data_IF_864721388515
#
_entry.id   IF_864721388515
#
_cell.length_a   1.000
_cell.length_b   1.000
_cell.length_c   1.000
_cell.angle_alpha   90.00
_cell.angle_beta   90.00
_cell.angle_gamma   90.00
#
_symmetry.space_group_name_H-M   'P 1'
#
loop_
_entity.id
_entity.type
_entity.pdbx_description
1 polymer ?
#
# COMPACT_ATOMS: atom_id res chain seq x y z
N UNK A 1 23.75 -3.43 11.10
CA UNK A 1 22.45 -3.35 11.77
C UNK A 1 21.69 -4.20 11.13
N UNK A 2 21.18 -4.94 11.19
CA UNK A 2 20.34 -6.06 10.45
C UNK A 2 19.16 -5.67 9.63
N UNK A 3 18.80 -6.10 8.39
CA UNK A 3 17.92 -5.62 7.45
C UNK A 3 16.60 -5.45 8.19
N UNK A 4 16.55 -6.07 9.27
CA UNK A 4 14.78 -6.41 10.28
C UNK A 4 14.98 -4.89 11.32
N UNK A 5 15.92 -4.31 11.21
CA UNK A 5 16.21 -3.32 12.13
C UNK A 5 15.60 -1.84 11.60
N UNK A 6 15.63 -2.33 10.14
CA UNK A 6 15.24 -0.97 9.05
C UNK A 6 13.55 -0.99 8.73
N UNK A 7 12.77 -2.05 9.06
CA UNK A 7 11.95 -2.54 8.91
C UNK A 7 10.53 -2.34 10.23
N UNK A 8 11.78 -1.92 11.42
CA UNK A 8 11.02 -1.66 12.47
C UNK A 8 10.47 -0.27 12.49
N UNK A 9 11.26 0.71 11.82
CA UNK A 9 11.01 2.27 12.26
C UNK A 9 9.99 2.79 11.46
N UNK A 10 8.83 1.93 11.72
CA UNK A 10 7.37 3.32 10.65
C UNK A 10 6.49 1.65 11.02
N UNK A 11 6.69 0.44 11.77
CA UNK A 11 5.11 -0.48 12.09
C UNK A 11 4.40 0.22 12.76
N UNK A 12 3.55 0.00 12.99
CA UNK A 12 2.49 0.86 13.53
C UNK A 12 1.00 0.12 13.36
N UNK A 13 0.85 -0.90 14.24
CA UNK A 13 -0.11 -1.78 14.16
C UNK A 13 -1.54 -1.19 13.61
N UNK A 14 -2.30 -1.51 12.55
CA UNK A 14 -2.93 -0.65 11.83
C UNK A 14 -4.34 -0.76 12.79
N UNK A 15 -5.18 0.31 12.68
CA UNK A 15 -6.53 0.53 13.68
C UNK A 15 -7.40 -0.38 12.90
N UNK A 16 -7.46 -0.61 11.35
CA UNK A 16 -8.37 -1.01 10.88
C UNK A 16 -7.89 -1.50 9.14
N UNK A 17 -8.06 -2.59 8.51
CA UNK A 17 -8.03 -2.87 7.24
C UNK A 17 -9.38 -2.91 6.19
N UNK A 18 -9.10 -1.74 5.22
CA UNK A 18 -10.14 -2.16 3.80
C UNK A 18 -9.82 -2.73 3.16
N UNK A 19 -10.74 -3.55 2.54
CA UNK A 19 -9.93 -4.39 1.61
C UNK A 19 -10.48 -4.40 0.32
N UNK A 20 -11.38 -3.17 0.01
CA UNK A 20 -12.51 -2.74 -1.06
C UNK A 20 -11.41 -0.91 -1.20
N UNK A 21 -10.45 -0.67 -0.64
CA UNK A 21 -9.36 0.26 -1.21
C UNK A 21 -8.06 -0.39 -1.24
N UNK A 22 -7.74 -0.12 -2.80
CA UNK A 22 -6.24 -0.38 -3.48
C UNK A 22 -5.97 0.66 -4.11
N UNK A 23 -4.36 1.08 -4.68
CA UNK A 23 -3.97 1.80 -6.11
C UNK A 23 -3.68 0.59 -6.62
N UNK A 24 -3.65 1.26 -8.21
CA UNK A 24 -3.10 0.03 -8.80
C UNK A 24 -1.54 0.93 -9.45
N UNK A 25 -0.30 0.29 -9.89
CA UNK A 25 0.60 1.01 -10.24
C UNK A 25 1.61 0.06 -11.47
N UNK A 26 2.22 0.84 -12.07
CA UNK A 26 3.72 0.72 -13.03
C UNK A 26 4.54 1.25 -12.60
N UNK A 27 5.70 0.27 -12.79
CA UNK A 27 7.22 1.16 -12.82
C UNK A 27 8.03 -0.24 -12.90
N UNK A 28 9.50 0.52 -13.51
CA UNK A 28 10.49 -0.04 -13.65
C UNK A 28 11.67 0.53 -13.09
N UNK A 29 12.28 -1.18 -12.34
CA UNK A 29 13.88 -1.14 -11.52
C UNK A 29 14.69 -0.64 -12.41
N UNK A 30 15.54 -0.03 -11.53
CA UNK A 30 17.02 0.38 -12.10
C UNK A 30 17.59 -0.97 -13.23
N UNK A 31 18.79 -0.51 -13.53
CA UNK A 31 19.45 -1.44 -14.80
C UNK A 31 20.62 -1.88 -13.71
N UNK A 32 20.68 -3.49 -13.39
CA UNK A 32 21.60 -4.32 -13.10
C UNK A 32 22.11 -5.07 -13.60
N UNK A 33 23.52 -5.72 -13.69
CA UNK A 33 23.93 -6.39 -14.49
C UNK A 33 23.22 -6.46 -16.15
N UNK A 34 23.31 -5.12 -16.95
CA UNK A 34 22.85 -5.16 -17.60
C UNK A 34 21.41 -5.38 -18.16
N UNK A 35 20.49 -5.37 -17.08
CA UNK A 35 19.18 -6.04 -17.79
C UNK A 35 18.32 -5.34 -16.77
N UNK A 36 16.80 -5.21 -16.75
CA UNK A 36 16.17 -4.13 -15.89
C UNK A 36 14.69 -5.33 -15.62
N UNK A 37 13.78 -5.11 -15.01
CA UNK A 37 12.64 -5.47 -14.40
C UNK A 37 11.51 -4.59 -14.26
N UNK A 38 10.31 -4.84 -15.40
CA UNK A 38 9.30 -3.96 -14.54
C UNK A 38 8.66 -4.69 -13.66
N UNK A 39 7.66 -3.54 -12.93
CA UNK A 39 7.40 -3.88 -11.47
C UNK A 39 6.05 -3.32 -11.94
N UNK A 40 4.69 -4.22 -11.56
CA UNK A 40 3.62 -3.92 -11.76
C UNK A 40 2.26 -4.32 -10.77
N UNK A 41 0.75 -3.85 -10.60
CA UNK A 41 0.39 -4.44 -9.66
C UNK A 41 -1.24 -3.87 -8.89
N UNK A 42 -1.08 -4.32 -8.34
CA UNK A 42 -2.38 -3.43 -6.79
C UNK A 42 -1.65 -3.40 -5.78
N UNK A 43 -1.68 -2.39 -5.31
CA UNK A 43 -1.65 -2.49 -3.78
C UNK A 43 -2.56 -3.70 -3.11
N UNK A 44 -2.04 -4.04 -1.52
CA UNK A 44 -2.60 -4.59 -0.62
C UNK A 44 -3.99 -4.04 -0.15
N UNK A 45 -4.68 -3.99 1.07
CA UNK A 45 -5.63 -3.70 1.59
C UNK A 45 -5.34 -2.14 2.18
N UNK A 46 -5.72 -0.91 2.63
CA UNK A 46 -5.62 0.00 3.10
C UNK A 46 -5.74 -0.50 4.28
N UNK A 47 -4.31 0.17 4.90
CA UNK A 47 -3.99 -0.07 6.33
C UNK A 47 -4.10 1.23 7.31
N UNK A 48 -5.35 1.25 7.46
CA UNK A 48 -5.34 2.82 8.57
C UNK A 48 -4.76 2.50 9.87
N UNK A 49 -4.14 4.10 9.66
CA UNK A 49 -3.43 4.88 11.33
C UNK A 49 -4.08 6.08 11.28
N UNK A 50 -4.86 6.48 12.46
CA UNK A 50 -5.24 7.77 12.67
C UNK A 50 -6.15 8.80 11.44
N UNK A 51 -5.53 9.48 10.80
CA UNK A 51 -6.36 10.28 9.99
C UNK A 51 -5.75 9.50 8.10
N UNK A 52 -4.82 8.84 8.35
CA UNK A 52 -4.20 8.12 6.64
C UNK A 52 -3.73 6.94 6.74
N UNK A 53 -3.56 6.70 5.67
CA UNK A 53 -3.16 4.84 5.67
C UNK A 53 -1.82 4.71 4.78
N UNK A 54 -1.37 3.56 4.86
CA UNK A 54 -0.41 3.17 4.39
C UNK A 54 -1.06 1.70 3.23
N UNK A 55 -0.50 1.31 2.64
CA UNK A 55 -0.52 -0.48 1.58
C UNK A 55 0.79 -0.79 1.53
N UNK A 56 0.56 -2.54 1.25
CA UNK A 56 1.83 -3.06 1.31
C UNK A 56 1.61 -3.76 -0.15
N UNK A 57 2.95 -3.60 -0.76
CA UNK A 57 3.36 -4.21 -1.83
C UNK A 57 3.95 -5.30 -1.98
N UNK A 58 3.51 -6.60 -2.81
CA UNK A 58 4.06 -7.77 -2.79
C UNK A 58 3.78 -8.49 -3.90
N UNK A 59 4.78 -8.35 -4.78
CA UNK A 59 4.86 -8.65 -6.23
C UNK A 59 5.71 -9.31 -6.96
N UNK A 60 5.66 -9.90 -7.85
CA UNK A 60 6.84 -10.53 -8.43
C UNK A 60 6.87 -9.27 -9.79
N UNK A 61 8.59 -9.23 -10.08
CA UNK A 61 9.04 -8.59 -10.92
C UNK A 61 8.79 -9.18 -12.46
N UNK A 62 8.48 -8.40 -13.79
CA UNK A 62 8.76 -9.47 -14.95
C UNK A 62 10.06 -10.15 -14.90
N UNK A 63 10.09 -10.99 -16.25
CA UNK A 63 11.53 -11.79 -16.08
C UNK A 63 11.68 -10.80 -17.89
N UNK A 64 13.26 -10.43 -17.08
CA UNK A 64 14.23 -10.01 -18.83
C UNK A 64 15.63 -10.48 -18.55
N UNK A 65 15.81 -11.64 -19.48
CA UNK A 65 16.76 -12.22 -19.33
C UNK A 65 17.99 -11.65 -20.02
N UNK A 66 18.24 -10.95 -20.86
CA UNK A 66 19.39 -9.87 -21.92
C UNK A 66 20.08 -11.37 -22.17
N UNK A 67 19.72 -12.30 -22.44
CA UNK A 67 21.10 -13.17 -22.74
C UNK A 67 21.81 -14.18 -20.98
N UNK A 68 21.58 -13.52 -20.28
CA UNK A 68 21.11 -14.58 -19.29
C UNK A 68 20.12 -15.41 -18.89
N UNK A 69 20.30 -16.33 -17.81
CA UNK A 69 19.22 -17.54 -17.21
C UNK A 69 17.75 -16.37 -16.65
N UNK A 70 16.56 -16.72 -17.37
CA UNK A 70 15.58 -16.90 -16.94
C UNK A 70 15.08 -16.13 -15.42
N UNK A 71 14.89 -15.11 -14.72
CA UNK A 71 14.21 -14.84 -13.51
C UNK A 71 13.52 -13.33 -13.30
N UNK A 72 13.09 -13.88 -11.93
CA UNK A 72 12.24 -12.69 -11.48
C UNK A 72 12.72 -12.08 -10.01
N UNK A 73 12.12 -11.15 -9.49
CA UNK A 73 12.40 -10.62 -8.14
C UNK A 73 11.46 -10.71 -7.24
N UNK A 74 11.13 -10.96 -6.18
CA UNK A 74 10.17 -10.18 -5.14
C UNK A 74 10.47 -8.75 -4.73
N UNK A 75 9.51 -8.15 -4.45
CA UNK A 75 8.98 -6.67 -4.29
C UNK A 75 7.92 -6.80 -3.02
N UNK A 76 8.47 -6.30 -1.76
CA UNK A 76 8.10 -6.55 -0.73
C UNK A 76 8.17 -5.50 0.34
N UNK A 77 7.42 -3.99 -0.19
CA UNK A 77 7.30 -3.07 0.60
C UNK A 77 6.05 -2.04 1.12
N UNK A 78 6.26 -1.59 1.57
CA UNK A 78 5.24 -0.55 2.68
C UNK A 78 4.70 0.82 1.88
N UNK A 79 3.97 1.16 1.55
CA UNK A 79 3.96 2.38 0.60
C UNK A 79 4.46 3.62 1.80
N UNK A 80 4.74 4.82 1.06
CA UNK A 80 4.44 6.29 2.43
C UNK A 80 2.39 6.33 2.16
N UNK A 81 2.79 7.64 3.58
CA UNK A 81 1.24 8.03 3.80
C UNK A 81 0.55 8.24 2.56
N UNK A 82 -1.23 8.34 2.50
CA UNK A 82 -1.97 9.00 1.57
C UNK A 82 -1.24 10.44 1.17
N UNK A 83 -1.20 10.89 0.16
CA UNK A 83 -1.15 12.30 -0.66
C UNK A 83 -2.06 12.47 -1.06
N UNK A 84 -2.60 13.36 -0.54
CA UNK A 84 -3.94 14.48 -1.27
C UNK A 84 -3.90 14.88 -2.60
N UNK A 85 -4.53 14.22 -3.58
CA UNK A 85 -4.42 15.09 -5.10
C UNK A 85 -5.87 15.93 -5.33
N UNK A 86 -6.22 16.80 -6.51
CA UNK A 86 -7.03 17.40 -7.05
C UNK A 86 -8.67 16.39 -7.33
N UNK A 87 -9.97 16.31 -7.27
CA UNK A 87 -10.92 15.69 -6.74
C UNK A 87 -11.33 14.70 -6.10
N UNK A 88 -11.05 14.93 -4.57
CA UNK A 88 -10.98 13.74 -3.72
C UNK A 88 -10.25 12.21 -3.81
N UNK A 89 -9.25 12.58 -4.42
CA UNK A 89 -8.18 11.45 -4.73
C UNK A 89 -7.16 11.67 -4.19
N UNK A 90 -6.26 10.69 -3.69
CA UNK A 90 -4.92 10.46 -3.12
C UNK A 90 -4.11 9.42 -4.18
N UNK A 91 -2.89 9.60 -3.78
CA UNK A 91 -1.67 8.56 -4.31
C UNK A 91 -0.88 8.16 -3.13
N UNK A 92 -0.09 7.30 -3.07
CA UNK A 92 0.98 6.85 -2.65
C UNK A 92 2.69 6.85 -2.55
N UNK A 93 3.52 7.30 -2.08
CA UNK A 93 4.86 7.17 -3.05
C UNK A 93 5.32 5.85 -2.33
N UNK A 94 6.19 4.84 -3.36
CA UNK A 94 6.73 3.84 -2.35
C UNK A 94 8.37 3.89 -3.22
N UNK A 95 9.33 2.68 -2.57
CA UNK A 95 10.40 2.47 -3.12
C UNK A 95 11.46 1.96 -1.81
N UNK A 96 11.62 1.14 -2.65
CA UNK A 96 12.68 -0.02 -2.13
C UNK A 96 13.86 -0.68 -3.16
N UNK A 97 14.44 -2.00 -2.47
CA UNK A 97 15.13 -3.02 -3.23
C UNK A 97 14.40 -4.06 -3.68
N UNK A 98 14.62 -4.96 -4.82
CA UNK A 98 13.95 -5.92 -4.95
C UNK A 98 14.96 -7.34 -4.35
N UNK A 99 14.24 -8.51 -4.15
CA UNK A 99 15.04 -9.58 -3.66
C UNK A 99 16.29 -10.42 -4.16
N UNK A 100 17.02 -10.29 -2.93
CA UNK A 100 18.78 -11.19 -3.88
C UNK A 100 18.42 -12.16 -4.59
N UNK A 101 18.49 -12.33 -6.31
CA UNK A 101 18.28 -13.32 -7.08
C UNK A 101 19.35 -13.25 -7.90
N UNK A 102 20.30 -14.84 -8.26
CA UNK A 102 21.21 -14.64 -9.01
C UNK A 102 22.47 -13.66 -8.75
N UNK A 103 22.60 -13.27 -7.56
CA UNK A 103 23.98 -12.38 -6.92
C UNK A 103 23.32 -10.88 -7.82
N UNK A 104 21.74 -10.51 -7.36
CA UNK A 104 22.37 -8.79 -7.63
C UNK A 104 20.55 -8.59 -7.19
N UNK A 105 20.47 -6.97 -7.15
CA UNK A 105 19.14 -6.93 -6.71
C UNK A 105 18.42 -5.59 -7.71
N UNK A 106 17.51 -5.17 -7.47
CA UNK A 106 17.34 -3.95 -8.50
C UNK A 106 16.77 -2.80 -7.87
N UNK A 107 16.97 -1.51 -7.53
CA UNK A 107 16.24 -0.43 -6.61
C UNK A 107 15.41 0.14 -7.40
N UNK A 108 14.51 0.45 -6.62
CA UNK A 108 12.82 1.21 -7.54
C UNK A 108 12.56 2.20 -6.77
N UNK A 109 11.56 3.34 -7.46
CA UNK A 109 10.91 4.55 -6.30
C UNK A 109 10.11 4.80 -7.52
N UNK A 110 8.91 4.83 -7.03
CA UNK A 110 7.70 5.47 -7.91
C UNK A 110 6.52 5.76 -6.77
N UNK A 111 5.53 6.21 -7.34
CA UNK A 111 3.66 6.91 -7.13
C UNK A 111 2.96 5.83 -7.56
N UNK A 112 1.85 5.64 -6.71
CA UNK A 112 0.52 4.66 -7.20
C UNK A 112 -0.08 5.89 -7.97
N UNK A 113 -1.27 4.93 -8.72
CA UNK A 113 -2.34 5.79 -9.45
C UNK A 113 -3.13 6.33 -8.11
N UNK A 114 -4.08 7.27 -8.79
CA UNK A 114 -4.83 8.14 -8.10
C UNK A 114 -5.72 7.18 -7.77
N UNK A 115 -6.68 6.99 -6.40
CA UNK A 115 -7.86 6.65 -6.09
C UNK A 115 -8.78 7.50 -5.04
N UNK A 116 -9.86 7.70 -5.19
CA UNK A 116 -10.73 7.98 -4.27
C UNK A 116 -10.74 7.18 -2.88
N UNK A 117 -10.98 8.56 -1.98
CA UNK A 117 -10.63 7.77 -0.48
C UNK A 117 -12.25 7.24 -0.25
N UNK A 118 -12.03 5.86 0.05
CA UNK A 118 -13.60 5.72 0.56
C UNK A 118 -13.46 5.69 2.66
N UNK A 119 -14.96 6.26 2.37
CA UNK A 119 -15.48 6.89 3.64
C UNK A 119 -14.62 5.14 4.66
N UNK A 120 -13.94 5.89 5.50
CA UNK A 120 -13.61 5.24 6.55
C UNK A 120 -14.84 4.50 7.52
N UNK A 121 -14.44 3.41 7.38
CA UNK A 121 -15.52 2.83 8.85
C UNK A 121 -15.64 3.29 10.07
N UNK A 122 -16.38 4.70 10.38
CA UNK A 122 -16.02 4.99 11.23
C UNK A 122 -16.72 4.33 12.63
N UNK A 123 -15.89 3.10 12.83
CA UNK A 123 -15.94 2.60 14.49
C UNK A 123 -15.29 3.18 15.17
N UNK A 124 -15.56 4.50 15.37
CA UNK A 124 -14.80 5.12 16.28
C UNK A 124 -15.76 5.15 17.55
N UNK A 125 -16.56 4.35 17.49
CA UNK A 125 -17.76 3.95 19.08
C UNK A 125 -16.84 2.93 19.86
N UNK A 126 -16.12 3.29 20.85
CA UNK A 126 -15.89 2.83 21.54
C UNK A 126 -16.63 2.20 22.45
N UNK A 127 -18.42 1.91 21.87
CA UNK A 127 -19.32 1.70 22.69
C UNK A 127 -20.87 0.97 22.10
N UNK A 128 -19.97 1.03 20.44
CA UNK A 128 -20.45 -0.41 20.14
C UNK A 128 -20.87 -1.58 20.29
N UNK A 129 -21.37 -1.84 20.29
CA UNK A 129 -22.46 -3.37 20.52
C UNK A 129 -22.88 -3.95 19.50
N UNK A 130 -22.39 -3.23 18.37
CA UNK A 130 -23.31 -3.93 16.83
C UNK A 130 -22.00 -5.06 16.55
N UNK A 131 -23.27 -6.10 16.38
CA UNK A 131 -22.84 -7.50 15.49
C UNK A 131 -23.17 -6.94 14.25
N UNK A 132 -21.82 -6.42 13.23
CA UNK A 132 -21.84 -6.30 12.03
C UNK A 132 -22.58 -7.49 10.73
N UNK A 133 -23.67 -7.47 10.37
CA UNK A 133 -24.03 -7.53 9.15
C UNK A 133 -24.85 -6.66 8.54
N UNK A 134 -25.35 -5.34 8.77
CA UNK A 134 -26.05 -4.62 8.18
C UNK A 134 -25.74 -3.69 8.47
N UNK A 135 -24.69 -2.93 8.06
CA UNK A 135 -24.64 -1.51 8.03
C UNK A 135 -24.92 -0.91 6.60
N UNK A 136 -26.26 -0.51 6.31
CA UNK A 136 -26.27 0.50 5.35
C UNK A 136 -26.86 1.49 5.78
N UNK A 137 -26.25 2.38 6.28
CA UNK A 137 -26.71 3.74 7.56
C UNK A 137 -26.42 4.93 6.31
N UNK A 138 -28.12 5.33 6.01
CA UNK A 138 -27.88 6.35 5.82
C UNK A 138 -28.18 7.38 6.91
N UNK A 139 -27.40 8.40 6.99
CA UNK A 139 -27.19 9.47 7.73
C UNK A 139 -28.07 10.65 7.59
N UNK A 140 -29.60 9.72 8.81
CA UNK A 140 -30.41 11.00 8.38
C UNK A 140 -30.63 11.85 10.27
N UNK A 141 -30.40 10.83 11.05
CA UNK A 141 -30.59 10.75 12.66
C UNK A 141 -29.60 10.79 13.98
N UNK A 142 -28.48 11.99 13.63
CA UNK A 142 -27.69 12.26 14.26
C UNK A 142 -28.61 13.56 14.96
N UNK A 143 -29.22 13.65 15.98
CA UNK A 143 -29.42 14.94 16.49
C UNK A 143 -28.45 15.17 17.47
N UNK A 144 -27.63 16.04 17.45
CA UNK A 144 -27.22 16.50 18.52
C UNK A 144 -27.93 17.00 19.94
N UNK A 145 -27.02 16.49 20.99
CA UNK A 145 -27.98 16.60 22.05
C UNK A 145 -26.62 17.48 22.67
N UNK A 146 -26.58 18.85 22.85
CA UNK A 146 -26.21 19.91 23.69
C UNK A 146 -26.62 19.82 25.10
N UNK A 147 -25.83 19.34 25.83
CA UNK A 147 -26.25 19.67 27.46
C UNK A 147 -24.54 20.01 28.10
#
# INVERSE_FOLDING_TARGET
MSEEDQRQHYYVEPVCQNTEHNHAFITIADVARDHQHGILGTTGPALYSGHSHVHCIHVLTTSDPKGGPVHWHVVDVVTGPAIEVAGDEHTHQFCGETSLVLGHTHCFNSTTDTAPDKKKCDCDHKDCDCDHKDCDHDHKDCKREDE
#
